data_IF_281891016767
#
_entry.id   IF_281891016767
#
_cell.length_a   1.000
_cell.length_b   1.000
_cell.length_c   1.000
_cell.angle_alpha   90.00
_cell.angle_beta   90.00
_cell.angle_gamma   90.00
#
_symmetry.space_group_name_H-M   'P 1'
#
loop_
_entity.id
_entity.type
_entity.pdbx_description
1 polymer ?
#
# COMPACT_ATOMS: atom_id res chain seq x y z
N UNK A 1 3.79 84.65 8.49
CA UNK A 1 3.07 83.13 9.17
C UNK A 1 2.14 83.04 10.39
N UNK A 2 1.30 82.69 9.58
CA UNK A 2 -0.34 83.39 10.06
C UNK A 2 -1.00 81.43 10.05
N UNK A 3 -0.18 80.54 11.03
CA UNK A 3 -0.58 79.23 11.11
C UNK A 3 -2.40 79.43 11.11
N UNK A 4 -2.71 79.68 9.81
CA UNK A 4 -5.05 79.69 9.90
C UNK A 4 -4.99 78.13 10.85
N UNK A 5 -6.22 78.96 11.96
CA UNK A 5 -6.68 78.08 12.98
C UNK A 5 -7.45 77.04 11.91
N UNK A 6 -7.29 75.76 12.26
CA UNK A 6 -7.78 74.72 11.92
C UNK A 6 -8.91 74.66 12.22
N UNK A 7 -10.14 74.95 11.16
CA UNK A 7 -11.62 74.80 11.77
C UNK A 7 -11.98 73.62 12.29
N UNK A 8 -12.78 73.70 13.89
CA UNK A 8 -12.92 72.06 14.06
C UNK A 8 -14.09 71.77 13.05
N UNK A 9 -14.94 72.17 12.76
CA UNK A 9 -15.87 71.04 11.95
C UNK A 9 -15.63 70.56 10.51
N UNK A 10 -14.19 70.84 10.61
CA UNK A 10 -13.81 69.87 9.24
C UNK A 10 -12.57 68.87 9.89
N UNK A 11 -12.27 68.80 11.12
CA UNK A 11 -11.79 68.22 12.15
C UNK A 11 -12.58 66.91 12.03
N UNK A 12 -13.77 66.98 13.12
CA UNK A 12 -14.30 66.12 13.83
C UNK A 12 -15.00 65.05 12.35
N UNK A 13 -15.34 65.39 11.29
CA UNK A 13 -15.63 64.27 10.30
C UNK A 13 -14.54 63.93 9.61
N UNK A 14 -13.45 64.06 9.82
CA UNK A 14 -12.03 63.45 9.72
C UNK A 14 -11.33 62.07 10.42
N UNK A 15 -11.63 62.80 11.93
CA UNK A 15 -11.92 61.65 12.96
C UNK A 15 -12.50 60.58 12.74
N UNK A 16 -13.73 60.50 13.20
CA UNK A 16 -15.08 59.55 12.57
C UNK A 16 -14.64 58.90 11.64
N UNK A 17 -13.88 59.79 10.37
CA UNK A 17 -13.45 58.65 9.06
C UNK A 17 -12.59 57.60 9.08
N UNK A 18 -11.38 57.95 10.29
CA UNK A 18 -9.86 57.80 10.18
C UNK A 18 -10.43 56.24 11.64
N UNK A 19 -11.29 56.92 12.42
CA UNK A 19 -12.08 55.95 13.23
C UNK A 19 -12.56 54.60 12.79
N UNK A 20 -13.73 55.00 11.75
CA UNK A 20 -14.26 53.62 10.90
C UNK A 20 -12.95 52.74 10.11
N UNK A 21 -11.84 53.48 9.75
CA UNK A 21 -11.16 52.97 8.89
C UNK A 21 -10.37 51.92 9.88
N UNK A 22 -9.33 52.33 11.10
CA UNK A 22 -9.02 51.96 11.89
C UNK A 22 -9.69 50.51 12.25
N UNK A 23 -11.08 50.55 12.48
CA UNK A 23 -12.00 49.64 12.97
C UNK A 23 -12.07 48.39 12.08
N UNK A 24 -12.50 48.57 10.60
CA UNK A 24 -12.14 47.97 9.21
C UNK A 24 -10.73 47.57 9.26
N UNK A 25 -9.22 47.83 9.37
CA UNK A 25 -8.66 47.29 8.99
C UNK A 25 -8.39 46.74 10.43
N UNK A 26 -8.55 46.92 12.10
CA UNK A 26 -8.64 45.67 13.04
C UNK A 26 -9.35 44.05 12.51
N UNK A 27 -10.26 44.37 11.98
CA UNK A 27 -11.33 43.58 11.58
C UNK A 27 -10.47 42.68 10.59
N UNK A 28 -9.97 43.42 9.60
CA UNK A 28 -9.51 42.75 8.33
C UNK A 28 -7.96 41.85 8.55
N UNK A 29 -7.42 42.41 9.83
CA UNK A 29 -5.91 41.86 10.75
C UNK A 29 -6.73 40.93 11.18
N UNK A 30 -7.92 40.99 12.15
CA UNK A 30 -8.33 39.94 13.27
C UNK A 30 -8.26 38.74 11.74
N UNK A 31 -9.09 38.99 10.57
CA UNK A 31 -9.75 37.70 9.45
C UNK A 31 -8.03 37.33 8.71
N UNK A 32 -7.61 38.02 8.72
CA UNK A 32 -6.16 37.75 8.03
C UNK A 32 -5.57 36.96 8.84
N UNK A 33 -5.15 37.18 10.13
CA UNK A 33 -4.05 35.82 11.13
C UNK A 33 -5.17 35.11 11.82
N UNK A 34 -6.36 34.81 11.44
CA UNK A 34 -7.39 33.39 11.09
C UNK A 34 -6.94 32.65 10.55
N UNK A 35 -7.06 33.55 9.12
CA UNK A 35 -6.34 32.72 7.70
C UNK A 35 -5.20 32.43 7.67
N UNK A 36 -4.68 32.90 8.08
CA UNK A 36 -2.93 32.61 8.06
C UNK A 36 -2.60 31.07 8.67
N UNK A 37 -3.43 31.17 9.93
CA UNK A 37 -3.09 29.98 11.01
C UNK A 37 -4.02 28.89 10.57
N UNK A 38 -5.21 28.76 9.88
CA UNK A 38 -5.85 27.50 9.60
C UNK A 38 -4.93 27.48 8.27
N UNK A 39 -3.82 28.23 7.21
CA UNK A 39 -3.28 27.25 6.13
C UNK A 39 -2.07 27.25 7.03
N UNK A 40 -1.82 27.43 7.99
CA UNK A 40 -0.39 26.86 8.96
C UNK A 40 -0.51 25.47 9.19
N UNK A 41 -2.12 25.35 9.99
CA UNK A 41 -2.07 23.91 9.69
C UNK A 41 -2.57 23.00 8.76
N UNK A 42 -3.09 23.61 7.87
CA UNK A 42 -3.38 22.33 6.66
C UNK A 42 -2.01 22.18 6.15
N UNK A 43 -0.90 23.31 5.96
CA UNK A 43 0.53 22.79 5.32
C UNK A 43 1.19 21.95 6.22
N UNK A 44 1.01 21.83 7.83
CA UNK A 44 1.93 20.89 8.75
C UNK A 44 0.92 19.36 8.18
N UNK A 45 -0.31 19.23 8.22
CA UNK A 45 -1.35 17.98 7.75
C UNK A 45 -0.84 17.46 6.54
N UNK A 46 -0.64 18.36 5.63
CA UNK A 46 0.11 18.11 4.20
C UNK A 46 1.48 17.22 4.23
N UNK A 47 2.17 18.05 4.63
CA UNK A 47 3.59 17.65 5.23
C UNK A 47 3.38 16.81 5.67
N UNK A 48 3.03 16.18 6.56
CA UNK A 48 2.97 14.70 7.62
C UNK A 48 2.34 13.79 6.63
N UNK A 49 1.14 13.99 5.73
CA UNK A 49 0.92 13.51 5.18
C UNK A 49 2.16 13.04 3.76
N UNK A 50 2.42 13.90 3.01
CA UNK A 50 3.92 13.74 2.11
C UNK A 50 5.10 12.84 2.64
N UNK A 51 5.34 13.23 3.97
CA UNK A 51 6.47 12.23 4.63
C UNK A 51 5.66 11.07 4.79
N UNK A 52 4.62 10.59 5.29
CA UNK A 52 4.40 9.27 5.17
C UNK A 52 3.97 8.47 3.85
N UNK A 53 3.35 9.20 2.78
CA UNK A 53 3.81 8.83 1.54
C UNK A 53 4.47 8.56 0.81
N UNK A 54 6.07 9.40 1.27
CA UNK A 54 7.50 9.06 0.57
C UNK A 54 8.04 8.01 1.05
N UNK A 55 7.67 7.86 2.65
CA UNK A 55 8.33 6.69 3.43
C UNK A 55 7.66 5.22 2.55
N UNK A 56 6.21 5.04 2.40
CA UNK A 56 5.28 4.57 1.93
C UNK A 56 5.93 3.94 0.53
N UNK A 57 6.03 5.04 -0.55
CA UNK A 57 7.14 4.88 -1.61
C UNK A 57 8.60 4.28 -1.73
N UNK A 58 9.03 4.93 -0.78
CA UNK A 58 10.50 3.78 -0.39
C UNK A 58 10.30 2.36 -0.11
N UNK A 59 9.51 2.14 0.64
CA UNK A 59 9.50 0.56 0.88
C UNK A 59 8.90 -0.08 -0.08
N UNK A 60 7.53 0.92 -1.18
CA UNK A 60 7.77 -0.20 -2.09
C UNK A 60 8.94 -0.60 -3.21
N UNK A 61 9.54 0.96 -3.71
CA UNK A 61 11.03 0.73 -4.76
C UNK A 61 11.69 -0.10 -3.97
N UNK A 62 11.96 -0.92 -2.90
CA UNK A 62 12.65 -1.56 -2.42
C UNK A 62 11.94 -2.77 -2.44
N UNK A 63 10.97 -3.24 -2.25
CA UNK A 63 10.36 -4.47 -2.26
C UNK A 63 10.45 -5.03 -3.94
N UNK A 64 9.70 -3.34 -4.76
CA UNK A 64 10.56 -3.91 -6.41
C UNK A 64 11.28 -4.03 -6.85
N UNK A 65 12.45 -4.28 -6.06
CA UNK A 65 14.08 -4.15 -6.56
C UNK A 65 14.28 -5.27 -5.88
N UNK A 66 13.76 -5.82 -4.72
CA UNK A 66 14.14 -7.16 -4.28
C UNK A 66 13.27 -8.23 -5.15
N UNK A 67 12.22 -7.74 -5.72
CA UNK A 67 11.38 -8.56 -6.30
C UNK A 67 12.02 -8.57 -8.39
N UNK A 68 12.59 -8.01 -8.46
CA UNK A 68 13.33 -7.56 -10.01
C UNK A 68 14.72 -8.56 -9.40
N UNK A 69 15.31 -8.63 -8.95
CA UNK A 69 16.50 -9.28 -8.11
C UNK A 69 16.21 -10.94 -8.69
N UNK A 70 15.39 -11.02 -7.62
CA UNK A 70 14.95 -12.63 -7.37
C UNK A 70 14.63 -13.52 -8.98
N UNK A 71 13.50 -12.17 -9.42
CA UNK A 71 12.89 -12.47 -10.73
C UNK A 71 14.36 -12.63 -12.30
N UNK A 72 15.36 -12.16 -11.71
CA UNK A 72 16.29 -12.18 -12.64
C UNK A 72 17.21 -13.98 -12.21
N UNK A 73 17.46 -14.10 -11.13
CA UNK A 73 17.67 -15.02 -10.67
C UNK A 73 17.27 -16.41 -11.42
N UNK A 74 16.16 -16.51 -11.38
CA UNK A 74 14.71 -17.40 -11.79
C UNK A 74 14.80 -16.99 -13.24
N UNK A 75 14.92 -16.18 -14.16
CA UNK A 75 15.22 -15.92 -15.04
C UNK A 75 16.22 -16.77 -16.01
N UNK A 76 17.68 -16.12 -15.60
CA UNK A 76 18.72 -16.96 -15.44
C UNK A 76 18.86 -18.42 -15.43
N UNK A 77 18.16 -18.87 -14.36
CA UNK A 77 18.24 -20.44 -14.00
C UNK A 77 17.59 -21.20 -14.95
N UNK A 78 16.02 -20.66 -15.16
CA UNK A 78 15.09 -20.85 -16.25
C UNK A 78 15.97 -21.35 -17.79
N UNK A 79 16.74 -20.47 -17.95
CA UNK A 79 17.49 -20.41 -19.60
C UNK A 79 18.37 -21.05 -19.27
N UNK A 80 19.00 -21.85 -18.12
CA UNK A 80 20.30 -22.83 -18.22
C UNK A 80 19.47 -23.84 -18.24
N UNK A 81 18.24 -24.04 -17.55
CA UNK A 81 17.75 -25.20 -17.48
C UNK A 81 16.86 -25.74 -19.01
N UNK A 82 16.12 -24.61 -19.31
CA UNK A 82 15.84 -24.47 -21.38
C UNK A 82 17.05 -25.10 -21.96
N UNK A 83 18.44 -25.51 -21.62
CA UNK A 83 19.46 -25.20 -22.51
C UNK A 83 20.29 -26.94 -22.23
N UNK A 84 19.70 -27.53 -21.10
CA UNK A 84 20.18 -28.48 -20.48
C UNK A 84 18.83 -29.00 -20.43
N UNK A 85 19.69 -31.02 -21.15
CA UNK A 85 18.26 -32.12 -20.90
C UNK A 85 17.94 -32.36 -19.58
N UNK A 86 16.89 -32.12 -19.41
CA UNK A 86 16.00 -32.45 -17.92
C UNK A 86 16.61 -33.40 -16.91
N UNK A 87 17.78 -32.64 -15.78
CA UNK A 87 17.44 -33.72 -14.89
C UNK A 87 16.96 -33.60 -13.45
N UNK A 88 15.98 -34.51 -13.08
CA UNK A 88 15.85 -34.40 -11.84
C UNK A 88 16.24 -33.55 -10.21
N UNK A 89 17.48 -33.31 -10.93
CA UNK A 89 18.03 -32.39 -9.30
C UNK A 89 17.86 -30.93 -9.95
N UNK A 90 17.20 -30.38 -11.22
CA UNK A 90 16.80 -29.28 -11.50
C UNK A 90 15.72 -28.75 -11.32
N UNK A 91 14.84 -29.38 -11.34
CA UNK A 91 13.54 -29.53 -10.24
C UNK A 91 13.39 -28.78 -9.00
N UNK A 92 14.01 -29.50 -8.22
CA UNK A 92 13.91 -29.47 -7.18
C UNK A 92 14.48 -27.72 -6.75
N UNK A 93 15.60 -27.17 -7.25
CA UNK A 93 16.18 -25.86 -7.30
C UNK A 93 15.38 -24.50 -7.35
N UNK A 94 14.53 -24.87 -8.94
CA UNK A 94 13.52 -24.13 -8.93
C UNK A 94 12.80 -24.51 -7.86
N UNK A 95 12.34 -25.25 -7.28
CA UNK A 95 11.48 -25.50 -6.05
C UNK A 95 11.76 -24.45 -5.05
N UNK A 96 13.12 -25.05 -4.71
CA UNK A 96 13.79 -24.34 -3.80
C UNK A 96 13.23 -22.45 -3.51
N UNK A 97 13.45 -22.16 -4.91
CA UNK A 97 13.17 -20.91 -4.83
C UNK A 97 12.18 -19.92 -5.09
N UNK A 98 11.07 -21.39 -5.80
CA UNK A 98 9.67 -20.85 -5.48
C UNK A 98 9.08 -21.03 -3.96
N UNK A 99 9.61 -21.83 -3.46
CA UNK A 99 9.68 -22.16 -1.42
C UNK A 99 9.87 -20.56 -0.65
N UNK A 100 11.33 -20.58 -1.77
CA UNK A 100 12.12 -19.13 -0.68
C UNK A 100 11.21 -17.96 -1.11
N UNK A 101 10.66 -17.87 -2.20
CA UNK A 101 10.13 -16.47 -2.52
C UNK A 101 8.58 -16.34 -1.67
N UNK A 102 7.57 -17.86 -1.65
CA UNK A 102 6.61 -17.93 -0.68
C UNK A 102 6.67 -17.64 0.27
N UNK A 103 7.78 -18.04 1.02
CA UNK A 103 7.78 -18.20 2.22
C UNK A 103 8.68 -16.44 2.63
N UNK A 104 9.54 -16.26 2.26
CA UNK A 104 10.33 -14.66 2.71
C UNK A 104 9.72 -13.92 1.83
N UNK A 105 9.15 -13.38 0.45
CA UNK A 105 8.53 -12.74 -0.29
C UNK A 105 7.06 -12.60 -0.28
N UNK A 106 6.43 -13.55 -0.03
CA UNK A 106 5.02 -13.53 -0.20
C UNK A 106 4.44 -14.47 1.36
N UNK A 107 5.43 -14.43 2.80
CA UNK A 107 4.81 -15.03 4.23
C UNK A 107 3.32 -14.43 4.32
N UNK A 108 3.24 -12.84 4.18
CA UNK A 108 1.97 -12.74 4.60
C UNK A 108 1.06 -12.86 4.02
N UNK A 109 0.74 -13.39 2.45
CA UNK A 109 -0.36 -13.11 1.46
C UNK A 109 -1.05 -14.63 1.86
N UNK A 110 -2.00 -14.73 1.87
CA UNK A 110 -3.04 -15.64 1.99
C UNK A 110 -2.56 -16.63 0.57
N UNK A 111 -3.01 -16.51 -0.45
CA UNK A 111 -2.85 -17.04 -1.69
C UNK A 111 -1.31 -17.62 -2.08
N UNK A 112 -0.58 -17.28 -1.51
CA UNK A 112 1.16 -18.14 -1.50
C UNK A 112 1.28 -19.13 -0.41
N UNK A 113 0.39 -18.76 0.65
CA UNK A 113 0.51 -20.02 1.31
C UNK A 113 -0.11 -21.17 1.10
N UNK A 114 -1.15 -20.35 0.67
CA UNK A 114 -2.29 -21.90 0.39
C UNK A 114 -1.56 -23.15 -1.04
N UNK A 115 -0.78 -22.17 -2.16
CA UNK A 115 -0.52 -23.01 -2.89
C UNK A 115 0.68 -23.70 -2.62
N UNK A 116 1.44 -22.98 -1.93
CA UNK A 116 2.66 -23.99 -0.73
C UNK A 116 2.62 -25.24 -0.40
N UNK A 117 0.88 -25.12 0.38
CA UNK A 117 0.80 -25.83 1.10
C UNK A 117 0.01 -27.15 0.11
N UNK A 118 -0.93 -26.78 -0.60
CA UNK A 118 -1.26 -27.61 -1.60
C UNK A 118 -0.12 -28.65 -2.50
N UNK A 119 1.06 -27.53 -2.24
CA UNK A 119 1.95 -28.49 -3.52
C UNK A 119 2.91 -29.49 -2.30
N UNK A 120 2.77 -29.07 -1.15
CA UNK A 120 3.82 -29.96 -0.19
C UNK A 120 2.51 -31.28 0.00
N UNK A 121 2.61 -30.94 1.62
CA UNK A 121 2.29 -32.27 2.68
C UNK A 121 0.90 -33.04 1.76
N UNK A 122 -0.02 -32.22 1.45
CA UNK A 122 -1.28 -32.99 0.50
C UNK A 122 -1.53 -32.95 -0.20
N UNK A 123 -2.19 -33.78 -1.17
CA UNK A 123 -2.43 -33.41 -2.59
C UNK A 123 -3.58 -32.78 -2.79
N UNK A 124 -4.84 -33.44 -1.85
CA UNK A 124 -5.62 -31.81 -1.30
C UNK A 124 -5.97 -31.46 -0.34
N UNK A 125 -6.49 -30.54 -0.13
CA UNK A 125 -6.59 -29.79 1.50
C UNK A 125 -8.06 -29.38 1.44
N UNK A 126 -8.94 -29.66 2.70
CA UNK A 126 -10.40 -28.91 2.87
C UNK A 126 -9.76 -27.68 3.27
N UNK A 127 -11.05 -26.54 3.17
CA UNK A 127 -10.76 -25.19 3.66
C UNK A 127 -10.57 -24.95 5.32
N UNK A 128 -11.12 -26.20 5.67
CA UNK A 128 -10.90 -26.12 7.41
C UNK A 128 -9.27 -26.42 7.09
N UNK A 129 -9.24 -27.26 6.33
CA UNK A 129 -7.42 -27.70 6.75
C UNK A 129 -6.56 -26.60 6.16
N UNK A 130 -6.42 -26.18 5.57
CA UNK A 130 -6.59 -24.94 4.67
C UNK A 130 -6.01 -23.61 5.72
N UNK A 131 -7.62 -23.44 6.36
CA UNK A 131 -7.60 -22.43 7.67
C UNK A 131 -6.47 -22.78 9.00
N UNK A 132 -6.53 -23.86 9.45
CA UNK A 132 -5.21 -24.31 10.61
C UNK A 132 -4.40 -24.16 9.90
N UNK A 133 -3.89 -24.50 8.62
CA UNK A 133 -2.21 -24.71 8.46
C UNK A 133 -1.75 -23.37 8.21
N UNK A 134 -2.67 -22.45 7.90
CA UNK A 134 -2.11 -21.42 7.05
C UNK A 134 -2.29 -20.12 8.20
N UNK A 135 -3.23 -20.05 9.28
CA UNK A 135 -3.49 -19.43 10.74
C UNK A 135 -4.14 -18.26 9.66
N UNK A 136 -4.71 -17.87 8.67
CA UNK A 136 -5.59 -16.88 8.34
C UNK A 136 -7.00 -17.14 8.80
N UNK A 137 -7.93 -16.23 8.50
CA UNK A 137 -9.31 -16.57 9.36
C UNK A 137 -10.06 -17.11 8.11
N UNK A 138 -10.95 -18.15 7.91
CA UNK A 138 -11.78 -19.34 7.54
C UNK A 138 -12.52 -18.14 5.95
N UNK A 139 -12.43 -16.75 6.59
CA UNK A 139 -13.39 -15.83 5.12
C UNK A 139 -11.97 -15.38 4.43
N UNK A 140 -11.19 -15.30 4.59
CA UNK A 140 -9.50 -15.00 3.90
C UNK A 140 -9.38 -15.65 3.19
N UNK A 141 -9.32 -17.46 3.71
CA UNK A 141 -8.77 -18.73 3.53
C UNK A 141 -10.19 -18.91 1.92
N UNK A 142 -11.19 -18.38 2.35
CA UNK A 142 -12.18 -18.59 1.07
C UNK A 142 -12.58 -17.86 0.29
N UNK A 143 -11.97 -16.45 0.44
CA UNK A 143 -11.96 -15.49 -0.42
C UNK A 143 -10.64 -15.72 -1.50
N UNK A 144 -9.51 -16.25 -0.76
CA UNK A 144 -8.34 -16.76 -1.93
C UNK A 144 -8.65 -18.04 -2.91
N UNK A 145 -9.27 -19.19 -2.24
CA UNK A 145 -9.57 -20.15 -2.82
C UNK A 145 -10.54 -19.55 -4.20
N UNK A 146 -11.50 -18.77 -3.83
CA UNK A 146 -11.86 -18.36 -5.12
C UNK A 146 -11.39 -17.59 -6.15
N UNK A 147 -10.10 -16.81 -6.04
CA UNK A 147 -9.40 -16.02 -6.41
C UNK A 147 -8.16 -17.19 -7.14
N UNK A 148 -8.07 -18.17 -6.59
CA UNK A 148 -7.12 -19.10 -7.07
C UNK A 148 -7.50 -19.60 -7.97
N UNK A 149 -8.93 -20.40 -7.43
CA UNK A 149 -9.86 -21.12 -8.73
C UNK A 149 -10.16 -20.16 -9.94
N UNK A 150 -10.53 -18.58 -9.67
CA UNK A 150 -10.70 -17.80 -10.92
C UNK A 150 -9.55 -17.88 -12.02
N UNK A 151 -8.43 -17.84 -10.96
CA UNK A 151 -7.31 -18.03 -12.06
C UNK A 151 -6.63 -19.08 -12.43
N UNK A 152 -7.71 -20.07 -12.31
CA UNK A 152 -6.90 -21.38 -12.96
C UNK A 152 -5.71 -22.25 -12.18
N UNK A 153 -5.57 -21.54 -11.33
CA UNK A 153 -4.33 -22.04 -10.57
C UNK A 153 -4.64 -23.65 -9.90
N UNK A 154 -5.87 -23.61 -8.74
CA UNK A 154 -6.33 -24.59 -8.37
C UNK A 154 -8.33 -24.68 -8.94
N UNK A 155 -8.44 -26.36 -8.48
CA UNK A 155 -9.85 -26.59 -8.28
C UNK A 155 -10.01 -26.51 -7.06
N UNK A 156 -11.51 -26.21 -6.85
CA UNK A 156 -12.17 -25.62 -5.38
C UNK A 156 -13.57 -26.77 -5.61
N UNK A 157 -13.78 -27.28 -4.90
CA UNK A 157 -14.97 -28.02 -4.82
C UNK A 157 -16.08 -27.53 -3.70
N UNK A 158 -16.95 -26.21 -3.91
CA UNK A 158 -17.82 -26.01 -2.99
C UNK A 158 -18.70 -26.50 -1.99
N UNK A 159 -18.86 -28.05 -2.75
CA UNK A 159 -20.07 -28.93 -2.01
C UNK A 159 -18.94 -29.82 -0.85
N UNK A 160 -18.09 -30.21 -1.24
CA UNK A 160 -16.93 -30.65 -0.57
C UNK A 160 -16.01 -29.86 0.15
N UNK A 161 -16.18 -28.50 -0.08
CA UNK A 161 -15.11 -27.43 0.70
C UNK A 161 -13.75 -27.91 0.11
N UNK A 162 -13.36 -28.84 -0.31
CA UNK A 162 -12.14 -29.24 -1.32
C UNK A 162 -11.28 -28.36 -1.99
N UNK A 163 -10.14 -27.94 -1.91
CA UNK A 163 -9.36 -27.65 -2.71
C UNK A 163 -7.72 -28.71 -3.24
N UNK A 164 -7.41 -28.30 -4.63
CA UNK A 164 -6.66 -29.30 -5.46
C UNK A 164 -6.08 -28.24 -6.44
N UNK A 165 -4.21 -28.41 -6.44
CA UNK A 165 -3.66 -27.48 -7.40
C UNK A 165 -4.31 -28.60 -9.06
N UNK A 166 -4.48 -27.48 -9.90
CA UNK A 166 -4.52 -27.77 -11.85
C UNK A 166 -3.63 -28.88 -12.17
N UNK A 167 -2.35 -27.89 -11.55
CA UNK A 167 -1.02 -28.49 -11.80
C UNK A 167 -0.37 -28.43 -10.91
N UNK A 168 0.54 -29.72 -10.64
CA UNK A 168 1.32 -30.11 -9.61
C UNK A 168 2.87 -30.25 -9.88
N UNK A 169 3.53 -29.33 -9.77
CA UNK A 169 5.18 -29.31 -10.18
C UNK A 169 5.70 -30.68 -10.13
N UNK A 170 5.52 -31.48 -8.65
CA UNK A 170 5.56 -32.50 -8.67
C UNK A 170 4.71 -33.89 -7.71
N UNK A 171 5.27 -35.18 -8.34
CA UNK A 171 4.65 -35.83 -7.19
C UNK A 171 5.32 -36.43 -5.86
#
# INVERSE_FOLDING_TARGET
>A
MEDEPLKIEEIIPTIERVKNTIVSMENNLSKTQKELQDKEAALREREEKLSQANLQKQQLEFEYISLETEFKKISELFTELSGQQETTLDIKQLLGIYITLLEKVFAGKPHAKILYLLHGDKADMTREELTKATGFSAAIVLHSLHELHRAELINYDEDQAKANLVNRLYK
#
